data_IF_319443533566
#
_entry.id   IF_319443533566
#
_cell.length_a   1.000
_cell.length_b   1.000
_cell.length_c   1.000
_cell.angle_alpha   90.00
_cell.angle_beta   90.00
_cell.angle_gamma   90.00
#
_symmetry.space_group_name_H-M   'P 1'
#
loop_
_entity.id
_entity.type
_entity.pdbx_description
1 polymer ?
#
# COMPACT_ATOMS: atom_id res chain seq x y z
N UNK A 1 70.59 -12.90 14.31
CA UNK A 1 69.85 -12.22 13.73
C UNK A 1 68.85 -12.13 14.08
N UNK A 2 68.28 -10.77 14.53
CA UNK A 2 67.07 -10.52 14.96
C UNK A 2 65.21 -11.07 13.97
N UNK A 3 64.45 -11.82 14.37
CA UNK A 3 63.42 -12.22 14.06
C UNK A 3 62.67 -11.00 14.73
N UNK A 4 61.89 -9.74 14.00
CA UNK A 4 61.12 -9.12 14.09
C UNK A 4 59.49 -9.53 14.50
N UNK A 5 59.32 -10.03 15.61
CA UNK A 5 57.96 -10.38 16.11
C UNK A 5 57.05 -8.66 16.07
N UNK A 6 56.73 -8.38 14.55
CA UNK A 6 55.50 -7.39 14.58
C UNK A 6 54.42 -8.23 14.72
N UNK A 7 54.43 -7.74 15.90
CA UNK A 7 53.06 -7.40 16.45
C UNK A 7 51.79 -6.76 15.65
N UNK A 8 51.04 -7.15 14.78
CA UNK A 8 50.08 -7.48 13.99
C UNK A 8 49.01 -6.69 14.55
N UNK A 9 48.87 -5.88 15.58
CA UNK A 9 47.61 -5.05 15.86
C UNK A 9 46.66 -5.26 15.05
N UNK A 10 45.57 -6.03 15.65
CA UNK A 10 44.29 -6.55 14.82
C UNK A 10 43.88 -5.41 15.12
N UNK A 11 43.80 -4.16 14.18
CA UNK A 11 42.91 -3.13 14.33
C UNK A 11 41.58 -3.43 13.85
N UNK A 12 40.53 -3.64 14.65
CA UNK A 12 39.10 -4.42 14.54
C UNK A 12 38.52 -3.17 13.87
N UNK A 13 38.59 -2.75 12.51
CA UNK A 13 37.65 -1.23 12.38
C UNK A 13 36.37 -2.32 12.21
N UNK A 14 35.70 -1.39 13.11
CA UNK A 14 34.42 -1.49 13.48
C UNK A 14 33.55 -0.66 12.01
N UNK A 15 33.02 -1.47 11.41
CA UNK A 15 32.92 -0.56 10.14
C UNK A 15 31.27 -0.46 10.61
N UNK A 16 31.09 0.96 10.66
CA UNK A 16 29.75 1.60 11.16
C UNK A 16 28.69 1.19 10.32
N UNK A 17 27.84 0.25 10.74
CA UNK A 17 26.48 0.01 9.69
C UNK A 17 26.21 0.97 9.67
N UNK A 18 25.82 1.73 8.33
CA UNK A 18 25.00 2.97 8.95
C UNK A 18 23.59 2.73 8.93
N UNK A 19 23.35 3.21 10.38
CA UNK A 19 21.35 2.49 10.40
C UNK A 19 20.81 4.14 9.56
N UNK A 20 20.09 2.88 8.68
CA UNK A 20 19.46 3.42 7.19
C UNK A 20 18.12 4.09 7.85
N UNK A 21 18.02 4.82 8.31
CA UNK A 21 16.26 5.38 8.74
C UNK A 21 15.45 4.74 7.53
N UNK A 22 13.96 3.86 7.90
CA UNK A 22 13.10 3.88 7.20
C UNK A 22 12.68 4.60 5.83
N UNK A 23 12.21 5.06 4.87
CA UNK A 23 12.05 5.31 3.96
C UNK A 23 10.88 6.54 4.65
N UNK A 24 10.98 7.88 5.03
CA UNK A 24 9.81 8.75 5.32
C UNK A 24 8.72 8.56 3.80
N UNK A 25 7.81 8.23 4.45
CA UNK A 25 6.50 8.12 3.78
C UNK A 25 6.08 9.54 3.53
N UNK A 26 6.31 10.29 2.59
CA UNK A 26 5.97 11.57 2.06
C UNK A 26 4.85 12.10 1.51
N UNK A 27 3.80 11.14 1.21
CA UNK A 27 2.94 11.39 0.42
C UNK A 27 1.98 10.90 1.45
N UNK A 28 0.92 11.04 1.49
CA UNK A 28 -0.51 10.75 1.94
C UNK A 28 -1.92 11.00 1.20
N UNK A 29 -2.92 10.76 1.53
CA UNK A 29 -4.11 10.19 1.10
C UNK A 29 -5.11 11.95 1.22
N UNK A 30 -5.45 12.64 0.88
CA UNK A 30 -5.91 14.31 1.34
C UNK A 30 -7.07 13.52 1.81
N UNK A 31 -8.38 12.87 0.98
CA UNK A 31 -9.68 12.51 1.47
C UNK A 31 -9.77 11.47 1.27
N UNK A 32 -11.25 10.40 1.68
CA UNK A 32 -12.14 9.62 1.50
C UNK A 32 -12.08 9.36 0.11
N UNK A 33 -11.21 7.72 -0.45
CA UNK A 33 -11.70 8.18 -1.79
C UNK A 33 -12.66 7.83 -2.52
N UNK A 34 -13.73 8.59 -3.81
CA UNK A 34 -14.10 8.44 -4.45
C UNK A 34 -15.03 7.27 -4.76
N UNK A 35 -16.33 6.42 -4.53
CA UNK A 35 -16.70 5.04 -5.23
C UNK A 35 -17.76 4.91 -5.96
N UNK A 36 -17.32 4.94 -7.36
CA UNK A 36 -18.07 4.99 -8.37
C UNK A 36 -18.51 3.28 -8.40
N UNK A 37 -19.98 3.12 -8.19
CA UNK A 37 -20.50 1.67 -8.51
C UNK A 37 -20.97 1.66 -9.83
N UNK A 38 -20.58 0.72 -10.80
CA UNK A 38 -21.25 0.23 -12.03
C UNK A 38 -21.66 -0.74 -12.04
N UNK A 39 -22.29 -1.20 -13.07
CA UNK A 39 -23.15 -2.51 -13.20
C UNK A 39 -21.77 -3.56 -12.77
N UNK A 40 -20.79 -3.50 -13.68
CA UNK A 40 -20.08 -5.05 -13.67
C UNK A 40 -18.24 -4.48 -12.51
N UNK A 41 -18.62 -3.62 -12.35
CA UNK A 41 -17.05 -3.21 -11.57
C UNK A 41 -17.55 -1.86 -10.60
N UNK A 42 -16.45 -1.89 -9.31
CA UNK A 42 -16.04 -0.66 -8.67
C UNK A 42 -14.87 -0.11 -8.93
N UNK A 43 -15.14 0.94 -9.48
CA UNK A 43 -14.16 2.25 -9.56
C UNK A 43 -13.47 3.32 -8.00
N UNK A 44 -12.45 3.28 -7.34
CA UNK A 44 -12.29 3.63 -6.41
C UNK A 44 -10.90 4.78 -7.68
N UNK A 45 -11.44 6.04 -6.54
CA UNK A 45 -10.45 7.23 -7.02
C UNK A 45 -9.90 7.69 -5.41
N UNK A 46 -8.39 7.65 -5.77
CA UNK A 46 -8.11 8.25 -4.47
C UNK A 46 -7.11 9.35 -5.06
N UNK A 47 -7.58 10.17 -3.77
CA UNK A 47 -6.93 11.90 -4.22
C UNK A 47 -5.55 11.93 -2.99
N UNK A 48 -4.31 12.06 -3.64
CA UNK A 48 -3.16 12.20 -3.00
C UNK A 48 -2.52 13.51 -2.65
N UNK A 49 -1.09 13.74 -1.89
CA UNK A 49 -0.87 15.12 -1.73
C UNK A 49 -0.03 15.41 -2.81
N UNK A 50 0.80 14.32 -2.81
CA UNK A 50 1.73 13.99 -4.70
C UNK A 50 1.59 13.13 -5.21
N UNK A 51 2.15 13.04 -6.55
CA UNK A 51 1.80 12.21 -7.75
C UNK A 51 2.48 10.71 -6.32
N UNK A 52 1.04 9.83 -6.70
CA UNK A 52 1.33 8.36 -5.78
C UNK A 52 2.14 7.20 -7.21
N UNK A 53 3.21 7.17 -6.76
CA UNK A 53 4.36 5.92 -7.58
C UNK A 53 4.60 4.74 -6.52
N UNK A 54 3.55 3.94 -6.93
CA UNK A 54 3.85 2.67 -6.45
C UNK A 54 2.52 1.79 -7.09
N UNK A 55 2.34 0.72 -6.16
CA UNK A 55 1.50 -0.45 -6.56
C UNK A 55 -0.04 -0.29 -5.48
N UNK A 56 -1.21 -0.43 -5.87
CA UNK A 56 -2.48 -0.82 -5.35
C UNK A 56 -2.72 -2.03 -5.39
N UNK A 57 -3.10 -2.66 -4.30
CA UNK A 57 -3.36 -3.80 -4.59
C UNK A 57 -4.76 -4.76 -3.20
N UNK A 58 -5.51 -5.32 -3.27
CA UNK A 58 -6.11 -5.93 -2.60
C UNK A 58 -5.59 -6.68 -1.59
N UNK A 59 -5.68 -6.64 -0.19
CA UNK A 59 -5.13 -7.05 1.08
C UNK A 59 -5.45 -9.17 0.66
N UNK A 60 -3.92 -9.77 0.76
CA UNK A 60 -4.29 -11.07 0.91
C UNK A 60 -4.67 -11.49 -1.13
N UNK A 61 -4.27 -10.78 -1.72
CA UNK A 61 -4.58 -11.16 -3.44
C UNK A 61 -3.38 -10.32 -4.17
N UNK A 62 -2.70 -9.97 -3.53
CA UNK A 62 -1.25 -9.16 -4.41
C UNK A 62 -0.58 -9.93 -5.48
N UNK A 63 -0.65 -11.68 -4.62
CA UNK A 63 -0.22 -12.72 -6.22
C UNK A 63 -0.92 -13.20 -7.45
N UNK A 64 -2.63 -12.23 -7.44
CA UNK A 64 -2.88 -12.35 -8.31
C UNK A 64 -3.15 -11.00 -9.09
N UNK A 65 -2.48 -10.68 -10.42
CA UNK A 65 -2.27 -10.01 -11.19
C UNK A 65 -3.23 -8.51 -11.28
N UNK A 66 -4.56 -9.60 -11.51
CA UNK A 66 -6.14 -9.00 -11.67
C UNK A 66 -6.49 -8.16 -10.26
N UNK A 67 -5.38 -8.20 -9.16
CA UNK A 67 -6.08 -7.37 -8.36
C UNK A 67 -5.20 -6.40 -7.81
N UNK A 68 -4.14 -6.20 -8.95
CA UNK A 68 -2.70 -5.22 -8.65
C UNK A 68 -2.83 -4.12 -9.57
N UNK A 69 -2.82 -3.53 -9.20
CA UNK A 69 -2.39 -1.89 -10.30
C UNK A 69 -1.53 -1.44 -10.04
N UNK A 70 -0.82 -1.26 -10.89
CA UNK A 70 1.20 -0.22 -11.00
C UNK A 70 0.67 0.95 -11.73
N UNK A 71 1.58 2.47 -11.23
CA UNK A 71 1.41 3.09 -11.14
C UNK A 71 2.98 4.05 -11.38
N UNK A 72 4.03 3.07 -11.24
CA UNK A 72 5.24 3.54 -11.67
C UNK A 72 5.76 4.59 -11.89
N UNK A 73 4.71 5.07 -12.69
CA UNK A 73 5.26 6.05 -14.26
C UNK A 73 4.03 7.50 -13.81
N UNK A 74 3.39 7.03 -12.93
CA UNK A 74 2.14 8.19 -12.21
C UNK A 74 2.73 9.52 -11.94
N UNK A 75 2.46 10.41 -12.82
CA UNK A 75 2.47 12.36 -12.60
C UNK A 75 1.22 12.64 -12.13
N UNK A 76 0.16 12.09 -11.51
CA UNK A 76 -0.80 12.81 -11.22
C UNK A 76 -1.20 12.49 -9.51
N UNK A 77 -2.18 13.46 -9.24
CA UNK A 77 -2.23 13.27 -7.71
C UNK A 77 -3.48 12.38 -7.53
N UNK A 78 -3.88 12.33 -8.95
CA UNK A 78 -5.36 11.33 -8.87
C UNK A 78 -5.11 9.82 -9.52
N UNK A 79 -5.48 8.93 -8.55
CA UNK A 79 -4.97 7.53 -8.86
C UNK A 79 -6.47 6.73 -8.93
N UNK A 80 -6.57 6.41 -9.62
CA UNK A 80 -8.11 5.29 -10.32
C UNK A 80 -7.46 3.91 -10.39
N UNK A 81 -8.52 3.04 -9.46
CA UNK A 81 -8.19 1.90 -8.81
C UNK A 81 -9.60 1.31 -9.27
N UNK A 82 -9.80 0.32 -10.06
CA UNK A 82 -10.56 -0.36 -10.63
C UNK A 82 -10.77 -2.10 -10.05
N UNK A 83 -12.02 -2.58 -9.57
CA UNK A 83 -12.13 -4.02 -9.52
C UNK A 83 -13.38 -4.59 -9.96
N UNK A 84 -13.47 -5.62 -10.51
CA UNK A 84 -14.81 -6.49 -11.18
C UNK A 84 -15.66 -6.67 -10.30
N UNK A 85 -17.11 -6.80 -9.93
CA UNK A 85 -17.62 -6.83 -9.07
C UNK A 85 -17.40 -8.38 -8.73
N UNK A 86 -17.06 -8.53 -7.42
CA UNK A 86 -17.19 -9.76 -6.47
C UNK A 86 -15.31 -10.65 -6.96
N UNK A 87 -14.89 -9.87 -8.12
CA UNK A 87 -13.36 -10.39 -7.96
C UNK A 87 -12.41 -9.60 -6.81
N UNK A 88 -11.31 -10.45 -6.51
CA UNK A 88 -10.09 -9.93 -5.43
C UNK A 88 -10.54 -10.23 -4.18
N UNK A 89 -11.60 -11.20 -3.63
CA UNK A 89 -12.35 -12.33 -2.41
C UNK A 89 -13.27 -10.63 -1.79
N UNK A 90 -13.87 -9.83 -2.54
CA UNK A 90 -14.39 -9.05 -2.47
C UNK A 90 -16.26 -9.94 -1.87
N UNK A 91 -16.08 -9.69 -0.31
CA UNK A 91 -17.89 -10.27 0.10
C UNK A 91 -19.03 -9.84 -0.07
N UNK A 92 -19.88 -9.60 -0.75
CA UNK A 92 -21.13 -9.43 -0.91
C UNK A 92 -21.83 -9.23 0.44
N UNK A 93 -22.65 -8.62 1.01
CA UNK A 93 -23.12 -8.68 2.34
C UNK A 93 -24.69 -7.36 1.95
N UNK A 94 -25.84 -8.49 2.01
CA UNK A 94 -26.79 -8.08 1.67
C UNK A 94 -27.46 -7.15 3.12
N UNK A 95 -28.03 -6.25 2.99
CA UNK A 95 -28.54 -5.73 4.26
C UNK A 95 -29.74 -5.86 3.69
N UNK A 96 -30.78 -6.72 4.79
CA UNK A 96 -32.09 -6.10 5.10
C UNK A 96 -32.40 -4.83 5.08
N UNK A 97 -33.12 -4.17 4.84
CA UNK A 97 -33.51 -2.77 5.09
C UNK A 97 -34.40 -2.87 6.22
N UNK A 98 -33.65 -2.63 7.66
CA UNK A 98 -34.84 -3.01 8.74
C UNK A 98 -35.52 -1.89 8.86
N UNK A 99 -37.25 -1.83 8.25
CA UNK A 99 -37.95 -1.00 8.41
C UNK A 99 -38.56 -0.88 10.38
N UNK A 100 -37.89 0.15 10.11
CA UNK A 100 -37.86 0.59 11.63
C UNK A 100 -39.60 0.83 11.70
N UNK A 101 -40.53 0.38 11.81
CA UNK A 101 -41.93 0.56 12.05
C UNK A 101 -42.00 -0.34 13.41
N UNK A 102 -42.21 0.47 14.48
CA UNK A 102 -42.77 0.01 15.93
C UNK A 102 -41.69 -0.64 16.46
N UNK A 103 -40.98 0.14 17.19
CA UNK A 103 -41.17 -0.02 18.68
C UNK A 103 -42.35 0.72 19.18
N UNK A 104 -43.25 -0.08 19.30
CA UNK A 104 -44.16 0.71 20.65
C UNK A 104 -43.58 -0.45 21.55
N UNK A 105 -43.78 0.63 22.47
CA UNK A 105 -43.77 0.47 24.03
C UNK A 105 -45.36 0.13 24.65
#
# INVERSE_FOLDING_TARGET
MCFRIAVFTFVATVSAWGVTSPPVLDNGVTSLPEVDCMEDRVRLTFKTQRPFQGRIFVKGMVDKDACVSSYLSNTNPDVVFELENGACNMRRTRMVKLKITECNE
#
